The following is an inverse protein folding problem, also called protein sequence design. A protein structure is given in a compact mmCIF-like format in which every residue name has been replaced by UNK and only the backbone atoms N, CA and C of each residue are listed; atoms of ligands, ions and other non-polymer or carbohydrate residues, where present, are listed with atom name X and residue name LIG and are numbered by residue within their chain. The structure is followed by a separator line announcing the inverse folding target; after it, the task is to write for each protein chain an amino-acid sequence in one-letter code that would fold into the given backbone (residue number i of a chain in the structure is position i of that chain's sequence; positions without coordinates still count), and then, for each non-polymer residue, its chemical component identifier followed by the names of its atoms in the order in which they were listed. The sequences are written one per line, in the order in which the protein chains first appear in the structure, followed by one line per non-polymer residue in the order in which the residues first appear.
data_IF_478129159953
#
_entry.id   IF_478129159953
#
_cell.length_a   1.000
_cell.length_b   1.000
_cell.length_c   1.000
_cell.angle_alpha   90.00
_cell.angle_beta   90.00
_cell.angle_gamma   90.00
#
_symmetry.space_group_name_H-M   'P 1'
#
loop_
_entity.id
_entity.type
_entity.pdbx_description
1 polymer ?
#
# COMPACT_ATOMS: atom_id res chain seq x y z
N UNK A 1 -23.78 -1.76 13.99
CA UNK A 1 -22.49 -1.37 13.25
C UNK A 1 -22.41 0.07 13.58
N UNK A 2 -21.74 0.11 14.29
CA UNK A 2 -20.99 1.72 14.52
C UNK A 2 -20.07 2.05 13.08
N UNK A 3 -21.01 3.18 12.66
CA UNK A 3 -20.02 3.65 12.09
C UNK A 3 -19.32 4.72 12.31
N UNK A 4 -18.13 4.60 12.16
CA UNK A 4 -16.89 5.77 12.32
C UNK A 4 -17.44 7.08 11.71
N UNK A 5 -18.21 7.97 11.92
CA UNK A 5 -18.28 9.15 11.70
C UNK A 5 -17.11 10.04 11.87
N UNK A 6 -16.66 10.80 11.29
CA UNK A 6 -15.75 11.54 11.69
C UNK A 6 -15.64 12.78 12.87
N UNK A 7 -15.02 12.74 14.03
CA UNK A 7 -15.43 13.42 14.68
C UNK A 7 -15.76 15.33 14.42
N UNK A 8 -17.30 15.61 14.65
CA UNK A 8 -17.92 16.56 14.14
C UNK A 8 -16.74 18.05 14.36
N UNK A 9 -16.11 17.51 15.91
CA UNK A 9 -15.54 18.94 16.24
C UNK A 9 -13.86 19.16 15.90
N UNK A 10 -13.72 18.04 15.11
CA UNK A 10 -12.38 17.90 15.22
C UNK A 10 -11.96 18.36 13.66
N UNK A 11 -10.89 19.36 13.47
CA UNK A 11 -10.76 20.20 12.50
C UNK A 11 -9.63 18.98 11.16
N UNK A 12 -10.08 19.14 10.38
CA UNK A 12 -9.26 17.99 9.01
C UNK A 12 -8.21 18.92 8.67
N UNK A 13 -7.46 18.45 9.98
CA UNK A 13 -5.82 18.98 9.39
C UNK A 13 -4.66 17.77 8.07
N UNK A 14 -4.17 18.61 7.13
CA UNK A 14 -3.48 18.13 6.26
C UNK A 14 -2.34 17.40 7.15
N UNK A 15 -2.08 18.04 8.48
CA UNK A 15 -0.43 18.23 8.95
C UNK A 15 0.07 16.72 9.04
N UNK A 16 -0.82 15.25 9.11
CA UNK A 16 -0.59 14.36 9.34
C UNK A 16 0.16 13.65 7.54
N UNK A 17 -0.23 14.39 6.77
CA UNK A 17 0.33 14.07 5.22
C UNK A 17 1.11 15.04 4.93
N UNK A 18 2.11 16.42 5.81
CA UNK A 18 3.12 16.83 5.92
C UNK A 18 4.50 16.34 5.99
N UNK A 19 4.35 15.66 4.75
CA UNK A 19 6.09 14.69 4.96
C UNK A 19 6.60 14.61 3.45
N UNK A 20 7.58 14.60 3.51
CA UNK A 20 8.57 14.26 2.15
C UNK A 20 9.23 12.28 2.17
N UNK A 21 8.72 11.60 1.45
CA UNK A 21 8.87 10.39 0.80
C UNK A 21 10.58 10.42 0.51
N UNK A 22 11.40 9.22 1.55
CA UNK A 22 13.04 9.07 1.58
C UNK A 22 13.21 8.13 0.79
N UNK A 23 13.91 8.89 -0.35
CA UNK A 23 14.28 8.09 -1.76
C UNK A 23 15.21 6.78 -1.19
N UNK A 24 16.02 7.09 -0.16
CA UNK A 24 16.74 6.31 0.17
C UNK A 24 16.12 4.81 1.03
N UNK A 25 15.12 4.65 1.19
CA UNK A 25 13.94 4.11 2.21
C UNK A 25 14.34 2.62 2.10
N UNK A 26 15.10 2.24 0.39
CA UNK A 26 15.20 0.86 0.45
C UNK A 26 16.23 0.31 1.09
N UNK A 27 17.70 1.67 0.78
CA UNK A 27 19.26 1.28 1.54
C UNK A 27 19.19 0.95 3.02
N UNK A 28 17.86 1.08 3.93
CA UNK A 28 17.89 1.30 5.06
C UNK A 28 17.13 -0.02 5.90
N UNK A 29 16.37 -1.10 4.93
CA UNK A 29 15.26 -1.95 5.24
C UNK A 29 16.53 -2.99 4.51
N UNK A 30 16.07 -4.58 4.54
CA UNK A 30 15.94 -5.25 4.16
C UNK A 30 15.73 -5.89 2.41
N UNK A 31 15.21 -4.85 1.36
CA UNK A 31 14.36 -4.58 0.89
C UNK A 31 12.96 -3.60 0.81
N UNK A 32 12.50 -3.46 0.34
CA UNK A 32 10.85 -2.98 -0.19
C UNK A 32 10.45 -3.20 -1.15
N UNK A 33 9.18 -4.43 -0.74
CA UNK A 33 8.26 -4.85 -2.21
C UNK A 33 6.79 -3.75 -2.10
N UNK A 34 5.96 -3.56 -3.32
CA UNK A 34 4.89 -2.99 -3.17
C UNK A 34 3.91 -3.99 -3.90
N UNK A 35 3.01 -4.42 -3.19
CA UNK A 35 2.31 -5.49 -3.96
C UNK A 35 0.76 -4.54 -4.48
N UNK A 36 0.84 -3.99 -5.76
CA UNK A 36 -0.28 -3.69 -6.49
C UNK A 36 -1.58 -4.64 -7.22
N UNK A 37 -3.08 -4.73 -6.82
CA UNK A 37 -3.49 -4.84 -7.68
C UNK A 37 -4.23 -4.17 -8.98
N UNK A 38 -4.13 -4.50 -10.03
CA UNK A 38 -4.65 -3.87 -10.83
C UNK A 38 -5.67 -3.15 -11.27
N UNK A 39 -6.40 -3.77 -10.79
CA UNK A 39 -8.13 -3.45 -9.72
C UNK A 39 -8.39 -2.56 -8.93
N UNK A 40 -7.55 -2.37 -8.00
CA UNK A 40 -7.73 -1.52 -7.14
C UNK A 40 -8.29 -0.29 -7.22
N UNK A 41 -8.41 0.35 -6.26
CA UNK A 41 -9.37 2.23 -6.70
C UNK A 41 -7.85 2.89 -7.51
N UNK A 42 -8.09 3.94 -8.33
CA UNK A 42 -7.39 4.78 -8.91
C UNK A 42 -6.82 6.00 -7.92
N UNK A 43 -7.20 6.28 -6.44
CA UNK A 43 -6.18 6.60 -5.72
C UNK A 43 -5.11 5.80 -4.92
N UNK A 44 -5.39 5.01 -4.77
CA UNK A 44 -3.94 3.46 -4.63
C UNK A 44 -2.95 3.48 -5.56
N UNK A 45 -3.24 3.54 -7.36
CA UNK A 45 -2.75 3.54 -7.94
C UNK A 45 -1.76 4.86 -8.20
N UNK A 46 -2.28 6.04 -8.14
CA UNK A 46 -1.62 7.31 -7.44
C UNK A 46 -0.79 7.28 -7.21
N UNK A 47 -0.90 6.67 -5.74
CA UNK A 47 0.08 6.24 -4.61
C UNK A 47 1.25 5.74 -4.56
N UNK A 48 0.81 4.48 -5.70
CA UNK A 48 2.01 3.41 -6.44
C UNK A 48 2.87 4.34 -7.25
N UNK A 49 2.05 4.52 -7.82
CA UNK A 49 3.08 5.10 -8.83
C UNK A 49 3.77 6.80 -8.46
N UNK A 50 3.50 7.44 -7.39
CA UNK A 50 4.53 8.49 -6.51
C UNK A 50 5.23 7.62 -6.10
N UNK A 51 5.46 6.59 -5.22
CA UNK A 51 6.31 5.50 -4.56
C UNK A 51 7.43 5.06 -5.72
N UNK A 52 6.76 4.39 -6.66
CA UNK A 52 7.84 4.18 -7.62
C UNK A 52 8.96 4.88 -8.39
N UNK A 53 7.98 6.01 -8.43
CA UNK A 53 9.17 7.41 -9.34
C UNK A 53 10.19 7.89 -8.31
N UNK A 54 9.70 7.54 -6.96
CA UNK A 54 10.27 8.39 -5.53
C UNK A 54 11.64 7.57 -4.88
N UNK A 55 11.11 6.41 -5.25
CA UNK A 55 12.36 5.53 -4.01
C UNK A 55 12.56 4.27 -5.41
N UNK A 56 13.67 4.64 -5.42
CA UNK A 56 14.64 4.12 -6.60
C UNK A 56 14.46 2.71 -5.33
N UNK A 57 14.58 1.45 -6.68
CA UNK A 57 15.29 0.11 -6.13
C UNK A 57 14.24 -0.74 -5.78
N UNK A 58 12.83 -0.08 -5.31
CA UNK A 58 11.88 -0.95 -5.21
C UNK A 58 11.29 -1.91 -5.46
N UNK A 59 11.20 -3.30 -5.16
CA UNK A 59 10.61 -4.22 -5.21
C UNK A 59 9.11 -4.00 -6.00
N UNK A 60 8.43 -4.17 -7.10
CA UNK A 60 7.07 -4.20 -7.42
C UNK A 60 6.33 -5.54 -7.64
N UNK A 61 5.57 -6.07 -7.29
CA UNK A 61 4.30 -7.27 -7.45
C UNK A 61 3.09 -6.82 -7.73
N UNK A 62 2.52 -7.16 -9.77
CA UNK A 62 1.48 -6.58 -9.78
C UNK A 62 0.32 -8.18 -9.69
N UNK A 63 -0.34 -8.14 -9.09
CA UNK A 63 -1.75 -9.00 -8.97
C UNK A 63 -2.64 -8.86 -10.01
N UNK A 64 -3.30 -9.61 -10.24
CA UNK A 64 -4.50 -9.44 -11.23
C UNK A 64 -6.00 -10.02 -10.42
N UNK A 65 -6.98 -9.09 -10.87
CA UNK A 65 -7.68 -9.11 -9.94
C UNK A 65 -8.02 -9.24 -8.24
N UNK A 66 -7.33 -8.99 -7.72
CA UNK A 66 -6.69 -8.86 -6.28
C UNK A 66 -7.66 -8.15 -5.61
N UNK A 67 -8.02 -7.06 -6.51
CA UNK A 67 -9.09 -5.98 -5.41
C UNK A 67 -8.21 -5.21 -4.54
N UNK A 68 -8.86 -4.77 -3.39
CA UNK A 68 -7.82 -3.79 -2.24
C UNK A 68 -7.80 -5.22 -1.28
N UNK A 69 -6.92 -5.93 -1.61
CA UNK A 69 -6.41 -7.58 -0.86
C UNK A 69 -7.32 -7.53 0.35
N UNK A 70 -8.62 -7.28 0.28
CA UNK A 70 -9.49 -7.38 1.77
C UNK A 70 -10.50 -8.71 1.53
N UNK A 71 -10.96 -9.46 2.52
CA UNK A 71 -11.42 -10.70 2.02
C UNK A 71 -12.74 -10.47 1.00
N UNK A 72 -13.40 -9.56 1.07
CA UNK A 72 -14.58 -9.02 -0.08
C UNK A 72 -14.02 -9.08 -1.83
N UNK A 73 -12.73 -8.57 -1.37
CA UNK A 73 -12.19 -9.01 -3.07
C UNK A 73 -11.55 -10.30 -3.58
N UNK A 74 -10.19 -10.91 -2.41
CA UNK A 74 -9.77 -12.20 -2.69
C UNK A 74 -10.63 -13.25 -2.54
N UNK A 75 -11.91 -13.32 -1.71
CA UNK A 75 -12.69 -14.61 -1.26
C UNK A 75 -11.96 -15.29 -0.22
N UNK A 76 -10.56 -15.01 0.04
CA UNK A 76 -9.81 -15.99 1.09
C UNK A 76 -8.68 -14.80 1.70
N UNK A 77 -8.07 -15.77 2.83
CA UNK A 77 -7.43 -15.27 3.97
C UNK A 77 -6.49 -15.56 3.77
N UNK A 78 -6.45 -16.61 2.40
CA UNK A 78 -4.86 -17.44 2.50
C UNK A 78 -4.01 -16.22 1.72
N UNK A 79 -2.92 -15.30 1.53
CA UNK A 79 -1.52 -14.84 1.03
C UNK A 79 -0.74 -15.46 0.51
N UNK A 80 -0.33 -16.30 0.08
CA UNK A 80 0.43 -17.93 -0.33
C UNK A 80 2.04 -16.44 -0.45
N UNK A 81 1.43 -15.56 -1.61
CA UNK A 81 2.91 -14.86 -2.26
C UNK A 81 3.29 -14.10 -1.65
N UNK A 82 2.47 -12.84 -0.49
CA UNK A 82 2.94 -12.19 0.95
C UNK A 82 4.12 -12.96 2.04
N UNK A 83 3.95 -14.50 2.39
CA UNK A 83 4.23 -15.54 3.04
C UNK A 83 6.00 -15.66 2.03
N UNK A 84 5.77 -16.37 1.20
CA UNK A 84 6.69 -16.23 0.11
C UNK A 84 7.72 -15.28 0.05
N UNK A 85 6.80 -13.87 -0.54
CA UNK A 85 8.17 -12.99 -0.42
C UNK A 85 8.68 -12.71 1.09
N UNK A 86 7.88 -12.27 2.08
CA UNK A 86 8.47 -12.12 3.66
C UNK A 86 9.59 -13.28 3.81
N UNK A 87 9.55 -14.93 3.79
CA UNK A 87 10.18 -15.51 3.76
C UNK A 87 12.01 -15.74 3.23
N UNK A 88 11.83 -15.17 1.47
CA UNK A 88 12.55 -14.76 0.40
C UNK A 88 13.08 -13.19 0.20
N UNK A 89 12.95 -12.09 1.10
CA UNK A 89 12.85 -11.26 0.20
C UNK A 89 14.67 -10.62 0.52
#
# INVERSE_FOLDING_TARGET
MYRLTPDPDREQTTDFFDFTIDPNLVARTAGVTIFNSDNDMDSIHKSVKLLHKTIPNIKYKEFHNYGHFCFEDMKTVEFPELVEEVLHA
#
